data_IF_595607005193
#
_entry.id   IF_595607005193
#
_cell.length_a   1.000
_cell.length_b   1.000
_cell.length_c   1.000
_cell.angle_alpha   90.00
_cell.angle_beta   90.00
_cell.angle_gamma   90.00
#
_symmetry.space_group_name_H-M   'P 1'
#
loop_
_entity.id
_entity.type
_entity.pdbx_description
1 polymer ?
#
# COMPACT_ATOMS: atom_id res chain seq x y z
N UNK A 1 -41.31 1.07 13.01
CA UNK A 1 -40.25 1.53 13.28
C UNK A 1 -39.15 1.22 12.42
N UNK A 2 -38.75 1.76 11.22
CA UNK A 2 -37.88 1.71 9.69
C UNK A 2 -36.75 1.82 11.05
N UNK A 3 -35.84 0.53 10.52
CA UNK A 3 -34.26 -0.14 10.65
C UNK A 3 -33.50 1.44 10.36
N UNK A 4 -32.51 1.49 11.97
CA UNK A 4 -31.98 2.74 12.11
C UNK A 4 -30.40 2.55 11.03
N UNK A 5 -30.70 1.20 10.54
CA UNK A 5 -29.46 0.98 9.52
C UNK A 5 -30.00 1.36 7.94
N UNK A 6 -31.30 1.20 7.82
CA UNK A 6 -31.75 1.10 6.31
C UNK A 6 -31.30 2.58 5.64
N UNK A 7 -30.49 3.67 5.99
CA UNK A 7 -29.93 4.87 5.27
C UNK A 7 -28.83 4.56 5.36
N UNK A 8 -27.81 3.73 5.85
CA UNK A 8 -26.25 3.82 6.00
C UNK A 8 -25.71 2.56 4.88
N UNK A 9 -27.06 2.13 3.96
CA UNK A 9 -26.54 0.84 2.87
C UNK A 9 -26.85 1.95 1.46
N UNK A 10 -27.78 3.22 0.95
CA UNK A 10 -28.19 3.34 0.07
C UNK A 10 -27.33 4.53 -0.49
N UNK A 11 -26.13 4.69 -0.12
CA UNK A 11 -25.78 6.01 -1.36
C UNK A 11 -23.85 6.02 -1.20
N UNK A 12 -23.82 4.69 -1.65
CA UNK A 12 -21.89 4.00 -2.00
C UNK A 12 -21.66 3.22 -2.81
N UNK A 13 -20.63 3.43 -3.86
CA UNK A 13 -20.55 1.91 -4.11
C UNK A 13 -20.53 0.46 -3.48
N UNK A 14 -20.95 -0.47 -3.74
CA UNK A 14 -20.96 -1.27 -3.13
C UNK A 14 -19.33 -1.87 -3.42
N UNK A 15 -19.07 -1.92 -4.38
CA UNK A 15 -17.35 -1.96 -4.95
C UNK A 15 -16.38 -1.28 -4.10
N UNK A 16 -16.20 0.07 -3.93
CA UNK A 16 -15.16 0.56 -3.38
C UNK A 16 -15.55 0.27 -1.76
N UNK A 17 -16.35 -0.56 -1.13
CA UNK A 17 -16.54 -0.75 0.11
C UNK A 17 -15.54 -2.28 0.15
N UNK A 18 -16.14 -2.95 -0.38
CA UNK A 18 -15.78 -4.40 -0.66
C UNK A 18 -14.62 -4.84 -1.50
N UNK A 19 -14.10 -4.02 -1.94
CA UNK A 19 -12.96 -4.19 -3.46
C UNK A 19 -11.49 -2.74 -2.66
N UNK A 20 -10.58 -3.32 -3.08
CA UNK A 20 -9.28 -2.73 -2.89
C UNK A 20 -9.20 -2.43 -4.13
N UNK A 21 -9.02 -1.05 -4.94
CA UNK A 21 -8.68 -0.32 -6.59
C UNK A 21 -6.97 -0.47 -6.84
N UNK A 22 -6.57 -1.58 -7.04
CA UNK A 22 -5.11 -1.79 -7.39
C UNK A 22 -4.76 -0.94 -8.33
N UNK A 23 -5.52 -0.39 -9.47
CA UNK A 23 -5.35 0.62 -10.22
C UNK A 23 -4.92 1.86 -10.06
N UNK A 24 -5.86 2.43 -8.97
CA UNK A 24 -5.19 3.55 -8.01
C UNK A 24 -4.49 3.40 -6.99
N UNK A 25 -4.24 2.48 -6.45
CA UNK A 25 -2.57 2.03 -5.36
C UNK A 25 -1.58 2.08 -6.53
N UNK A 26 -1.98 1.69 -7.91
CA UNK A 26 -0.51 1.62 -8.94
C UNK A 26 -0.01 2.83 -9.23
N UNK A 27 -1.36 4.22 -9.80
CA UNK A 27 -0.86 5.37 -9.79
C UNK A 27 -0.39 5.74 -8.79
N UNK A 28 -0.68 5.38 -7.35
CA UNK A 28 -0.18 6.46 -6.51
C UNK A 28 0.97 6.09 -6.00
N UNK A 29 1.90 4.36 -6.35
CA UNK A 29 2.90 3.78 -6.23
C UNK A 29 2.87 3.13 -5.13
N UNK A 30 1.84 2.71 -5.09
CA UNK A 30 1.58 1.82 -3.42
C UNK A 30 1.90 0.37 -3.14
N UNK A 31 2.07 -0.29 -4.77
CA UNK A 31 2.25 -1.61 -5.09
C UNK A 31 3.51 -1.73 -5.09
N UNK A 32 3.95 -2.87 -5.09
CA UNK A 32 5.23 -3.56 -5.03
C UNK A 32 5.58 -3.79 -6.50
N UNK A 33 6.61 -4.13 -6.68
CA UNK A 33 7.16 -3.99 -8.16
C UNK A 33 7.00 -4.89 -8.28
N UNK A 34 6.49 -5.44 -9.79
CA UNK A 34 6.30 -6.67 -10.10
C UNK A 34 7.47 -6.76 -11.11
N UNK A 35 7.74 -8.60 -11.23
CA UNK A 35 9.28 -8.89 -11.70
C UNK A 35 8.93 -10.47 -12.17
N UNK A 36 9.40 -10.89 -13.54
CA UNK A 36 9.45 -11.92 -13.73
C UNK A 36 7.97 -12.76 -14.03
N UNK A 37 7.07 -11.69 -14.17
CA UNK A 37 5.68 -12.12 -14.74
C UNK A 37 5.01 -11.72 -16.11
N UNK A 38 6.05 -10.93 -16.77
CA UNK A 38 5.19 -10.18 -18.24
C UNK A 38 4.66 -11.04 -19.26
N UNK A 39 5.49 -12.63 -19.15
CA UNK A 39 4.44 -13.76 -19.94
C UNK A 39 3.10 -14.16 -19.44
N UNK A 40 2.60 -14.37 -18.03
CA UNK A 40 1.97 -14.11 -17.57
C UNK A 40 0.67 -13.23 -17.69
N UNK A 41 1.39 -12.17 -17.64
CA UNK A 41 0.80 -10.47 -17.42
C UNK A 41 0.35 -10.32 -19.19
N UNK A 42 1.07 -10.39 -19.91
CA UNK A 42 0.81 -10.76 -21.56
C UNK A 42 -0.41 -11.49 -21.66
N UNK A 43 -0.61 -12.65 -20.76
CA UNK A 43 -1.49 -13.60 -21.43
C UNK A 43 -3.16 -13.21 -20.61
N UNK A 44 -2.91 -12.35 -19.99
CA UNK A 44 -4.18 -12.15 -18.87
C UNK A 44 -4.72 -11.12 -20.00
N UNK A 45 -3.53 -10.19 -20.22
CA UNK A 45 -4.55 -9.11 -21.42
C UNK A 45 -5.03 -9.66 -22.88
N UNK A 46 -4.36 -10.96 -23.06
CA UNK A 46 -5.01 -11.67 -24.62
C UNK A 46 -5.89 -12.07 -24.06
N UNK A 47 -6.67 -12.32 -22.85
CA UNK A 47 -7.30 -13.05 -22.40
C UNK A 47 -8.75 -12.27 -22.11
N UNK A 48 -8.39 -10.91 -21.53
CA UNK A 48 -9.33 -10.46 -21.54
C UNK A 48 -9.96 -9.45 -22.28
N UNK A 49 -8.88 -9.71 -23.61
CA UNK A 49 -9.21 -8.81 -24.95
C UNK A 49 -10.47 -9.82 -25.94
N UNK A 50 -10.52 -11.10 -25.83
CA UNK A 50 -11.13 -11.95 -26.32
C UNK A 50 -13.04 -11.88 -26.15
N UNK A 51 -13.47 -12.17 -27.08
CA UNK A 51 -15.09 -12.14 -27.34
C UNK A 51 -15.60 -13.09 -26.37
N UNK A 52 -14.64 -14.42 -26.07
CA UNK A 52 -15.75 -15.18 -25.01
C UNK A 52 -14.09 -16.12 -24.62
N UNK A 53 -14.49 -16.90 -23.27
CA UNK A 53 -13.46 -17.15 -22.47
C UNK A 53 -12.41 -16.10 -21.90
N UNK A 54 -13.31 -14.58 -21.65
CA UNK A 54 -12.63 -13.70 -21.21
C UNK A 54 -12.47 -13.47 -19.95
N UNK A 55 -11.84 -14.22 -19.43
CA UNK A 55 -12.27 -14.45 -17.71
C UNK A 55 -11.06 -15.05 -17.70
N UNK A 56 -9.67 -14.87 -16.87
CA UNK A 56 -8.33 -15.08 -16.92
C UNK A 56 -8.24 -16.18 -15.21
N UNK A 57 -8.07 -17.27 -15.46
CA UNK A 57 -7.64 -18.17 -14.00
C UNK A 57 -6.70 -18.06 -13.75
N UNK A 58 -5.78 -17.50 -13.08
CA UNK A 58 -4.96 -18.12 -12.33
C UNK A 58 -4.37 -19.14 -11.83
N UNK A 59 -3.84 -20.17 -12.34
CA UNK A 59 -3.58 -22.00 -11.90
C UNK A 59 -2.34 -22.02 -11.20
N UNK A 60 -2.11 -22.11 -9.45
CA UNK A 60 -0.79 -22.25 -8.92
C UNK A 60 -0.79 -22.44 -7.60
N UNK A 61 0.09 -22.89 -7.14
CA UNK A 61 0.64 -23.36 -5.86
C UNK A 61 0.48 -21.68 -4.75
N UNK A 62 -0.03 -22.37 -4.05
CA UNK A 62 0.17 -21.34 -2.78
C UNK A 62 1.48 -20.35 -2.82
N UNK A 63 1.72 -19.03 -2.75
CA UNK A 63 3.27 -18.46 -2.71
C UNK A 63 3.66 -18.39 -4.52
N UNK A 64 3.32 -18.54 -5.43
CA UNK A 64 4.06 -18.42 -6.30
C UNK A 64 4.01 -17.13 -7.19
N UNK A 65 2.94 -16.37 -6.61
CA UNK A 65 2.71 -15.11 -6.89
C UNK A 65 1.74 -14.37 -7.90
N UNK A 66 0.28 -15.27 -7.70
CA UNK A 66 -0.74 -15.03 -8.62
C UNK A 66 -1.47 -13.23 -8.42
N UNK A 67 -0.93 -13.14 -7.17
CA UNK A 67 -1.43 -11.96 -7.76
C UNK A 67 -0.93 -10.77 -7.51
N UNK A 68 0.29 -11.01 -7.21
CA UNK A 68 1.66 -10.39 -8.18
C UNK A 68 1.61 -10.42 -10.12
N UNK A 69 0.54 -10.79 -10.37
CA UNK A 69 0.27 -10.73 -11.65
C UNK A 69 -0.69 -9.86 -12.36
N UNK A 70 -1.89 -9.66 -11.12
CA UNK A 70 -2.87 -8.77 -11.21
C UNK A 70 -2.33 -7.31 -10.92
N UNK A 71 -1.68 -7.47 -9.74
CA UNK A 71 -0.80 -6.24 -9.10
C UNK A 71 -0.02 -5.45 -10.40
N UNK A 72 0.78 -6.41 -11.03
CA UNK A 72 1.61 -5.93 -12.39
C UNK A 72 0.86 -5.32 -13.38
N UNK A 73 -0.17 -6.07 -13.50
CA UNK A 73 -1.24 -5.58 -14.74
C UNK A 73 -2.06 -4.54 -14.33
N UNK A 74 -2.36 -3.96 -13.22
CA UNK A 74 -2.82 -2.61 -12.70
C UNK A 74 -1.79 -1.72 -12.66
N UNK A 75 -0.49 -1.78 -12.60
CA UNK A 75 0.65 -1.12 -12.76
C UNK A 75 1.24 -0.50 -14.22
N UNK A 76 0.91 -1.80 -15.37
CA UNK A 76 0.82 -1.93 -16.33
C UNK A 76 -0.54 -0.39 -17.48
N UNK A 77 -1.71 -0.47 -16.59
CA UNK A 77 -2.95 0.26 -16.92
C UNK A 77 -2.80 1.50 -16.39
N UNK A 78 -1.57 1.22 -15.26
CA UNK A 78 -1.74 2.96 -14.50
C UNK A 78 -0.68 3.70 -15.47
N UNK A 79 0.38 3.20 -15.80
CA UNK A 79 1.25 3.79 -17.18
C UNK A 79 1.04 3.95 -18.17
N UNK A 80 -0.27 3.29 -18.68
CA UNK A 80 -0.70 3.24 -20.26
C UNK A 80 0.05 2.22 -21.05
N UNK A 81 0.27 1.43 -20.16
CA UNK A 81 1.56 0.21 -20.96
C UNK A 81 0.51 -0.93 -21.49
N UNK A 82 -0.47 -0.80 -22.02
CA UNK A 82 -1.86 -1.62 -22.57
C UNK A 82 -2.41 -1.41 -24.18
N UNK A 83 -3.18 -2.14 -24.73
CA UNK A 83 -3.68 -2.07 -25.81
C UNK A 83 -4.83 -0.75 -25.42
N UNK A 84 -5.13 -0.29 -25.98
CA UNK A 84 -6.31 0.59 -26.20
C UNK A 84 -7.37 0.60 -25.70
N UNK A 85 -7.97 -0.88 -26.08
CA UNK A 85 -9.18 -1.35 -25.44
C UNK A 85 -9.18 -1.52 -23.42
N UNK A 86 -8.08 -1.60 -23.33
CA UNK A 86 -7.73 -1.78 -21.27
C UNK A 86 -6.78 -0.47 -20.58
N UNK A 87 -6.64 0.52 -21.20
CA UNK A 87 -6.60 1.70 -21.22
C UNK A 87 -7.37 2.61 -19.81
N UNK A 88 -8.26 2.19 -19.91
CA UNK A 88 -9.35 2.59 -18.84
C UNK A 88 -10.18 1.90 -17.70
N UNK A 89 -9.32 0.96 -18.08
CA UNK A 89 -10.04 0.01 -17.28
C UNK A 89 -9.46 0.19 -15.31
N UNK A 90 -10.66 -0.42 -14.84
CA UNK A 90 -10.06 -0.28 -13.44
C UNK A 90 -10.12 -1.93 -12.13
N UNK A 91 -9.09 -2.07 -11.66
CA UNK A 91 -9.04 -3.18 -11.42
C UNK A 91 -9.26 -3.26 -9.95
N UNK A 92 -10.27 -4.15 -9.32
CA UNK A 92 -10.90 -4.16 -7.81
C UNK A 92 -10.07 -5.31 -7.95
N UNK A 93 -9.48 -5.57 -6.41
CA UNK A 93 -9.32 -6.87 -5.79
C UNK A 93 -10.63 -6.84 -4.74
N UNK A 94 -11.38 -8.28 -4.87
CA UNK A 94 -12.33 -8.57 -3.99
C UNK A 94 -12.20 -8.68 -2.59
N UNK A 95 -12.29 -8.17 -1.14
CA UNK A 95 -11.98 -8.44 0.18
C UNK A 95 -13.38 -9.54 0.35
N UNK A 96 -13.09 -10.30 0.70
CA UNK A 96 -14.10 -11.38 1.38
C UNK A 96 -14.30 -10.98 2.34
N UNK A 97 -13.73 -10.72 3.49
CA UNK A 97 -14.01 -10.03 4.75
C UNK A 97 -14.79 -8.86 4.60
N UNK A 98 -14.16 -7.75 3.98
CA UNK A 98 -15.39 -6.68 3.67
C UNK A 98 -17.05 -7.06 3.49
N UNK A 99 -16.80 -8.35 1.96
CA UNK A 99 -18.01 -8.46 1.52
C UNK A 99 -19.02 -9.42 2.84
N UNK A 100 -18.45 -9.79 3.78
CA UNK A 100 -19.07 -10.42 4.76
C UNK A 100 -19.54 -9.62 5.61
N UNK A 101 -18.59 -8.95 6.49
CA UNK A 101 -19.04 -8.07 7.30
C UNK A 101 -20.23 -7.07 7.58
N UNK A 102 -20.81 -7.01 8.49
CA UNK A 102 -22.03 -6.62 8.65
C UNK A 102 -23.52 -7.25 8.59
N UNK A 103 -22.99 -8.48 7.60
CA UNK A 103 -24.60 -9.07 7.35
C UNK A 103 -24.79 -9.78 8.36
N UNK A 104 -25.71 -9.16 9.08
CA UNK A 104 -26.08 -10.41 10.20
C UNK A 104 -27.20 -11.44 9.90
N UNK A 105 -27.81 -11.34 8.71
CA UNK A 105 -28.64 -12.22 7.95
C UNK A 105 -28.07 -12.80 6.47
N UNK A 106 -28.64 -13.82 6.28
CA UNK A 106 -28.59 -14.52 4.80
C UNK A 106 -28.67 -13.35 3.54
N UNK A 107 -30.54 -13.03 3.68
CA UNK A 107 -30.48 -12.11 3.06
C UNK A 107 -29.45 -10.82 2.75
N UNK A 108 -29.18 -10.66 3.74
CA UNK A 108 -28.54 -8.89 3.36
C UNK A 108 -27.14 -9.43 2.37
N UNK A 109 -26.21 -10.46 3.02
CA UNK A 109 -25.26 -10.64 1.99
C UNK A 109 -25.80 -11.66 -0.13
N UNK A 110 -26.64 -11.61 -0.01
CA UNK A 110 -27.37 -11.99 -1.10
C UNK A 110 -27.66 -10.55 -1.43
N UNK A 111 -28.42 -9.36 -0.93
CA UNK A 111 -28.45 -8.12 -1.54
C UNK A 111 -27.10 -7.44 -1.62
N UNK A 112 -25.93 -7.83 -0.59
CA UNK A 112 -24.68 -6.97 -1.28
C UNK A 112 -24.10 -7.77 -2.49
N UNK A 113 -24.48 -8.92 -3.01
CA UNK A 113 -23.85 -9.29 -3.97
C UNK A 113 -24.50 -9.28 -5.45
N UNK A 114 -26.16 -9.18 -5.21
CA UNK A 114 -26.75 -8.31 -6.22
C UNK A 114 -26.44 -6.85 -6.76
N UNK A 115 -26.15 -5.78 -5.56
CA UNK A 115 -25.63 -4.76 -5.80
C UNK A 115 -24.23 -4.90 -6.41
N UNK A 116 -23.10 -5.72 -5.88
CA UNK A 116 -21.77 -5.55 -6.57
C UNK A 116 -22.18 -6.38 -8.54
N UNK A 117 -23.06 -7.29 -8.21
CA UNK A 117 -23.01 -7.69 -9.90
C UNK A 117 -23.57 -6.67 -10.88
N UNK A 118 -24.53 -5.90 -10.21
CA UNK A 118 -25.45 -4.87 -11.06
C UNK A 118 -24.27 -3.48 -11.36
N UNK A 119 -23.49 -3.32 -10.67
CA UNK A 119 -22.48 -2.44 -10.60
C UNK A 119 -21.22 -3.09 -11.44
N UNK A 120 -20.92 -4.26 -11.23
CA UNK A 120 -20.29 -4.49 -12.55
C UNK A 120 -20.43 -4.97 -13.97
N UNK A 121 -22.05 -4.79 -14.09
CA UNK A 121 -22.38 -5.07 -15.03
C UNK A 121 -22.89 -3.54 -15.44
N UNK A 122 -22.85 -3.39 -14.87
CA UNK A 122 -23.30 -1.44 -15.37
C UNK A 122 -21.66 -0.45 -16.30
N UNK A 123 -20.49 -1.04 -15.65
CA UNK A 123 -19.59 -0.17 -15.99
C UNK A 123 -18.72 -1.88 -17.03
N UNK A 124 -18.84 -1.83 -17.82
CA UNK A 124 -17.38 -2.75 -18.85
C UNK A 124 -16.17 -2.46 -18.37
N UNK A 125 -15.65 -1.47 -17.74
CA UNK A 125 -14.22 -0.90 -17.50
C UNK A 125 -13.78 -1.48 -16.08
N UNK A 126 -14.92 -2.28 -16.00
CA UNK A 126 -14.30 -2.87 -14.40
C UNK A 126 -14.56 -4.59 -14.59
N UNK A 127 -12.78 -4.60 -14.20
CA UNK A 127 -12.72 -5.72 -14.08
C UNK A 127 -12.33 -6.42 -11.94
N UNK A 128 -12.95 -7.60 -12.19
CA UNK A 128 -13.04 -7.58 -10.61
C UNK A 128 -11.82 -8.82 -10.90
N UNK A 129 -11.18 -8.72 -9.53
CA UNK A 129 -9.98 -9.86 -8.99
C UNK A 129 -10.55 -10.16 -7.78
N UNK A 130 -10.74 -12.00 -7.83
CA UNK A 130 -11.01 -12.81 -6.94
C UNK A 130 -9.96 -13.29 -6.59
N UNK A 131 -9.21 -13.50 -5.37
CA UNK A 131 -8.25 -14.53 -5.11
C UNK A 131 -9.01 -15.65 -4.56
N UNK A 132 -8.75 -16.96 -4.49
CA UNK A 132 -9.27 -17.87 -3.80
C UNK A 132 -10.75 -17.77 -4.47
N UNK A 133 -10.83 -17.99 -5.94
CA UNK A 133 -11.93 -17.90 -6.77
C UNK A 133 -12.91 -19.26 -6.21
N UNK A 134 -12.36 -20.20 -5.44
CA UNK A 134 -13.15 -21.29 -5.21
C UNK A 134 -13.91 -21.04 -3.99
N UNK A 135 -13.42 -19.87 -3.55
CA UNK A 135 -14.46 -19.05 -2.13
C UNK A 135 -15.81 -19.03 -2.15
N UNK A 136 -15.52 -18.36 -3.47
CA UNK A 136 -17.01 -17.31 -4.09
C UNK A 136 -17.69 -18.61 -4.94
N UNK A 137 -17.20 -19.48 -5.72
CA UNK A 137 -17.98 -20.31 -6.78
C UNK A 137 -18.62 -21.36 -5.98
N UNK A 138 -17.55 -22.44 -4.93
CA UNK A 138 -17.54 -23.49 -4.38
C UNK A 138 -18.35 -24.11 -3.15
N UNK A 139 -17.39 -23.47 -2.35
CA UNK A 139 -17.47 -23.68 -0.51
C UNK A 139 -19.69 -23.04 -0.48
N UNK A 140 -19.96 -23.77 -0.71
CA UNK A 140 -21.49 -24.13 -0.13
C UNK A 140 -21.94 -24.58 0.81
N UNK A 141 -20.70 -25.12 1.60
CA UNK A 141 -20.90 -26.20 2.52
C UNK A 141 -20.94 -25.71 4.13
N UNK A 142 -19.93 -24.49 4.83
CA UNK A 142 -20.16 -24.42 5.73
C UNK A 142 -20.77 -23.76 6.79
N UNK A 143 -21.16 -22.36 5.88
CA UNK A 143 -22.22 -21.52 6.15
C UNK A 143 -23.48 -21.11 5.31
N UNK A 144 -23.84 -21.69 4.12
CA UNK A 144 -24.91 -21.70 3.42
C UNK A 144 -24.81 -20.28 2.53
N UNK A 145 -24.02 -19.36 2.81
CA UNK A 145 -23.34 -17.68 2.05
C UNK A 145 -22.69 -18.36 0.98
N UNK A 146 -22.31 -18.73 0.63
CA UNK A 146 -20.78 -19.48 -0.53
C UNK A 146 -21.73 -19.44 -1.78
N UNK A 147 -22.88 -20.92 -1.09
CA UNK A 147 -23.93 -21.24 -2.43
C UNK A 147 -24.82 -20.12 -3.34
N UNK A 148 -24.91 -18.96 -2.63
CA UNK A 148 -25.61 -18.07 -2.83
C UNK A 148 -24.84 -16.80 -3.61
N UNK A 149 -23.37 -16.60 -3.56
CA UNK A 149 -22.99 -16.21 -4.44
C UNK A 149 -23.11 -16.42 -5.37
N UNK A 150 -22.12 -17.90 -5.51
CA UNK A 150 -22.02 -18.45 -6.76
C UNK A 150 -22.93 -18.31 -7.65
N UNK A 151 -24.45 -18.89 -7.18
CA UNK A 151 -25.91 -18.58 -7.95
C UNK A 151 -26.17 -17.76 -8.97
N UNK A 152 -25.35 -16.14 -8.20
CA UNK A 152 -25.66 -14.94 -8.15
C UNK A 152 -24.89 -14.38 -9.57
N UNK A 153 -23.57 -14.62 -9.23
CA UNK A 153 -22.84 -14.32 -10.29
C UNK A 153 -22.55 -15.17 -11.72
N UNK A 154 -22.64 -16.71 -11.54
CA UNK A 154 -22.96 -17.45 -12.59
C UNK A 154 -23.62 -16.57 -13.97
N UNK A 155 -24.85 -16.71 -13.78
CA UNK A 155 -25.64 -15.67 -14.79
C UNK A 155 -25.05 -14.51 -15.44
N UNK A 156 -24.40 -13.29 -14.86
CA UNK A 156 -23.83 -12.72 -15.13
C UNK A 156 -22.54 -13.27 -16.19
N UNK A 157 -21.81 -14.29 -15.16
CA UNK A 157 -21.12 -14.31 -16.09
C UNK A 157 -20.91 -15.15 -17.69
N UNK A 158 -21.85 -16.06 -17.58
CA UNK A 158 -22.27 -16.90 -18.64
C UNK A 158 -22.64 -15.94 -19.70
N UNK A 159 -23.74 -14.79 -19.33
CA UNK A 159 -24.03 -13.84 -20.20
C UNK A 159 -22.30 -12.94 -20.94
N UNK A 160 -21.53 -12.66 -20.43
CA UNK A 160 -20.67 -12.14 -20.16
C UNK A 160 -20.78 -10.67 -20.10
N UNK A 161 -21.79 -10.44 -19.13
CA UNK A 161 -22.23 -8.90 -18.81
C UNK A 161 -21.09 -8.62 -17.44
N UNK A 162 -20.01 -9.25 -17.11
CA UNK A 162 -18.94 -9.12 -16.27
C UNK A 162 -17.61 -9.51 -16.23
N UNK A 163 -16.60 -9.06 -15.65
CA UNK A 163 -15.05 -9.13 -15.92
C UNK A 163 -14.54 -9.86 -14.73
N UNK A 164 -13.92 -10.97 -14.87
CA UNK A 164 -13.36 -11.55 -13.73
C UNK A 164 -12.02 -12.05 -14.13
N UNK A 165 -10.90 -12.01 -13.16
CA UNK A 165 -9.74 -12.36 -13.01
C UNK A 165 -9.66 -13.51 -11.40
N UNK A 166 -9.51 -14.62 -11.68
CA UNK A 166 -9.71 -15.20 -10.79
C UNK A 166 -8.25 -15.82 -10.56
N UNK A 167 -7.89 -16.41 -9.09
CA UNK A 167 -6.98 -16.97 -8.60
C UNK A 167 -7.21 -18.35 -7.91
N UNK A 168 -6.65 -19.41 -8.32
CA UNK A 168 -6.93 -20.39 -7.54
C UNK A 168 -5.86 -21.41 -7.70
N UNK A 169 -5.82 -22.81 -6.83
CA UNK A 169 -5.07 -23.91 -7.18
C UNK A 169 -5.43 -25.09 -8.19
N UNK A 170 -4.31 -25.82 -8.46
CA UNK A 170 -4.99 -26.67 -9.75
C UNK A 170 -6.20 -27.69 -9.35
N UNK A 171 -5.61 -28.19 -8.28
CA UNK A 171 -7.00 -29.02 -7.28
C UNK A 171 -8.45 -28.72 -7.80
N UNK A 172 -8.39 -27.19 -7.00
CA UNK A 172 -9.60 -26.38 -6.90
C UNK A 172 -10.33 -26.04 -8.54
N UNK A 173 -9.71 -25.68 -9.73
CA UNK A 173 -9.63 -25.29 -10.28
C UNK A 173 -10.56 -26.55 -11.42
N UNK A 174 -9.76 -27.55 -10.95
CA UNK A 174 -10.30 -28.71 -11.81
C UNK A 174 -11.90 -29.20 -10.96
N UNK A 175 -12.17 -29.24 -9.71
CA UNK A 175 -13.43 -29.53 -8.97
C UNK A 175 -13.93 -28.24 -9.30
N UNK A 176 -13.98 -26.98 -9.44
CA UNK A 176 -15.06 -26.01 -9.26
C UNK A 176 -15.21 -25.22 -10.28
N UNK A 177 -14.19 -25.41 -11.42
CA UNK A 177 -14.53 -24.43 -12.69
C UNK A 177 -14.62 -25.73 -13.71
N UNK A 178 -13.60 -26.61 -13.95
CA UNK A 178 -13.76 -27.15 -14.60
C UNK A 178 -14.98 -28.25 -14.80
N UNK A 179 -15.68 -28.65 -13.27
CA UNK A 179 -16.79 -29.62 -13.04
C UNK A 179 -17.89 -28.94 -13.68
N UNK A 180 -17.92 -27.28 -13.79
CA UNK A 180 -19.32 -26.69 -14.30
C UNK A 180 -19.30 -26.43 -15.62
N UNK A 181 -19.55 -27.16 -16.70
CA UNK A 181 -19.30 -26.73 -18.05
C UNK A 181 -20.34 -25.18 -18.23
N UNK A 182 -20.78 -24.54 -17.66
CA UNK A 182 -21.05 -23.35 -17.80
C UNK A 182 -19.89 -22.21 -17.40
N UNK A 183 -19.37 -22.31 -16.28
CA UNK A 183 -17.87 -21.78 -16.04
C UNK A 183 -16.78 -22.01 -16.73
N UNK A 184 -16.57 -23.47 -17.11
CA UNK A 184 -15.88 -23.87 -18.21
C UNK A 184 -15.35 -23.04 -19.76
N UNK A 185 -16.48 -22.69 -20.15
CA UNK A 185 -16.80 -22.10 -21.37
C UNK A 185 -16.54 -20.68 -21.16
N UNK A 186 -16.02 -19.96 -19.49
CA UNK A 186 -16.09 -18.63 -19.22
C UNK A 186 -14.52 -18.01 -19.22
N UNK A 187 -14.07 -19.23 -17.93
CA UNK A 187 -12.89 -19.14 -17.81
C UNK A 187 -11.69 -19.93 -19.23
N UNK A 188 -10.47 -18.83 -18.76
CA UNK A 188 -9.05 -19.39 -19.53
C UNK A 188 -8.04 -19.50 -18.68
N UNK A 189 -8.01 -20.88 -18.00
CA UNK A 189 -6.93 -20.80 -17.34
C UNK A 189 -5.47 -20.17 -18.07
N UNK A 190 -4.23 -19.98 -16.97
CA UNK A 190 -3.45 -19.11 -17.07
C UNK A 190 -2.74 -20.17 -15.86
N UNK A 191 -1.56 -20.92 -16.21
CA UNK A 191 -0.95 -21.50 -15.36
C UNK A 191 0.74 -20.57 -14.88
N UNK A 192 0.50 -20.73 -13.79
CA UNK A 192 1.81 -19.79 -12.94
C UNK A 192 2.58 -20.72 -12.25
N UNK A 193 3.48 -20.86 -12.75
CA UNK A 193 4.92 -21.61 -12.26
C UNK A 193 5.29 -21.03 -11.32
N UNK A 194 6.07 -21.45 -10.36
CA UNK A 194 7.06 -21.16 -9.23
C UNK A 194 8.52 -20.94 -9.83
N UNK A 195 8.89 -19.37 -9.55
CA UNK A 195 10.24 -19.06 -10.36
C UNK A 195 11.24 -19.96 -9.63
N UNK A 196 12.05 -19.80 -10.74
CA UNK A 196 13.59 -20.37 -10.26
C UNK A 196 14.37 -19.15 -9.42
N UNK A 197 15.89 -19.89 -9.18
CA UNK A 197 16.22 -19.13 -8.25
C UNK A 197 16.77 -17.88 -8.52
N UNK A 198 17.21 -17.22 -10.23
CA UNK A 198 17.34 -16.48 -10.42
C UNK A 198 16.62 -15.31 -10.81
N UNK A 199 15.09 -15.98 -11.25
CA UNK A 199 14.08 -14.88 -10.81
C UNK A 199 13.60 -14.05 -9.62
N UNK A 200 13.75 -15.84 -8.69
CA UNK A 200 13.45 -15.15 -7.74
C UNK A 200 14.61 -14.17 -6.83
N UNK A 201 15.39 -14.35 -7.52
CA UNK A 201 16.86 -13.57 -6.87
C UNK A 201 16.63 -11.53 -7.46
N UNK A 202 15.63 -11.77 -8.73
CA UNK A 202 15.22 -10.36 -9.21
C UNK A 202 14.43 -9.93 -8.55
N UNK A 203 13.09 -10.77 -7.89
CA UNK A 203 12.21 -10.21 -7.01
C UNK A 203 12.26 -9.59 -5.74
N UNK A 204 14.02 -10.63 -5.31
CA UNK A 204 14.28 -9.67 -3.99
C UNK A 204 14.68 -9.12 -4.02
N UNK A 205 15.63 -8.72 -5.11
CA UNK A 205 16.60 -7.60 -5.81
C UNK A 205 15.50 -6.02 -5.57
N UNK A 206 14.02 -6.37 -6.06
CA UNK A 206 13.06 -5.16 -6.50
C UNK A 206 12.62 -5.09 -5.04
N UNK A 207 12.49 -6.14 -4.50
CA UNK A 207 11.68 -5.41 -2.81
C UNK A 207 12.79 -5.10 -1.89
N UNK A 208 13.86 -5.61 -1.93
CA UNK A 208 14.71 -4.80 -0.87
C UNK A 208 14.65 -3.40 -0.05
N UNK A 209 14.73 -2.32 -1.36
CA UNK A 209 14.35 -0.86 -1.05
C UNK A 209 13.04 -0.77 0.00
N UNK A 210 12.00 -1.40 -0.47
CA UNK A 210 11.34 -1.31 0.45
C UNK A 210 11.30 -1.94 1.73
N UNK A 211 11.47 -3.01 1.95
CA UNK A 211 11.70 -3.76 2.99
C UNK A 211 12.98 -3.38 4.12
N UNK A 212 14.07 -2.30 3.77
CA UNK A 212 14.98 -1.43 4.09
C UNK A 212 14.48 -0.78 4.71
N UNK A 213 13.62 -0.30 4.15
CA UNK A 213 12.33 1.19 4.68
C UNK A 213 11.44 0.66 5.77
N UNK A 214 10.92 -0.28 5.11
CA UNK A 214 10.27 -0.77 6.26
C UNK A 214 10.45 -0.77 7.76
N UNK A 215 11.77 -1.76 7.82
CA UNK A 215 12.33 -2.24 9.34
C UNK A 215 13.82 -1.27 8.90
N UNK A 216 14.23 -0.55 8.89
CA UNK A 216 15.28 0.49 9.11
C UNK A 216 16.23 -0.24 9.04
N UNK A 217 16.83 -1.05 8.42
CA UNK A 217 18.03 -2.12 8.13
C UNK A 217 18.70 -2.19 6.76
N UNK A 218 19.61 -2.19 6.94
CA UNK A 218 20.25 -2.52 5.41
C UNK A 218 20.86 -4.23 4.75
N UNK A 219 20.68 -4.81 3.92
CA UNK A 219 20.23 -5.93 3.40
C UNK A 219 21.62 -5.85 2.62
N UNK A 220 22.22 -7.08 2.67
CA UNK A 220 22.93 -7.39 2.10
C UNK A 220 22.83 -8.28 1.11
N UNK A 221 23.63 -8.80 -0.22
CA UNK A 221 23.09 -9.28 -1.63
C UNK A 221 23.36 -11.23 -0.65
N UNK A 222 24.29 -11.39 0.50
CA UNK A 222 24.40 -12.63 0.65
C UNK A 222 23.12 -12.83 1.34
N UNK A 223 22.60 -11.95 2.19
CA UNK A 223 21.35 -12.57 2.86
C UNK A 223 19.97 -12.99 1.83
N UNK A 224 20.36 -12.09 0.26
CA UNK A 224 19.24 -12.68 -0.73
C UNK A 224 19.62 -13.74 -1.17
N UNK A 225 21.05 -14.35 -1.29
CA UNK A 225 21.29 -15.50 -1.67
C UNK A 225 21.19 -16.50 -0.88
N UNK A 226 21.13 -16.40 0.58
CA UNK A 226 20.58 -16.94 1.96
C UNK A 226 19.07 -17.14 2.17
N UNK A 227 19.14 -16.38 1.96
CA UNK A 227 16.71 -16.61 1.51
C UNK A 227 16.05 -17.72 0.27
N UNK A 228 17.29 -17.66 -0.41
CA UNK A 228 16.90 -18.41 -1.57
C UNK A 228 17.39 -19.74 -1.50
N UNK A 229 18.22 -20.11 -1.01
CA UNK A 229 19.36 -21.61 -0.93
C UNK A 229 18.62 -22.33 0.50
N UNK A 230 18.24 -21.37 1.83
CA UNK A 230 18.16 -21.99 2.96
C UNK A 230 16.79 -22.48 2.23
N UNK A 231 15.87 -21.35 1.89
CA UNK A 231 14.29 -21.83 2.06
C UNK A 231 14.14 -23.04 1.18
N UNK A 232 15.35 -23.17 0.13
CA UNK A 232 14.82 -24.05 -1.06
C UNK A 232 15.29 -25.56 -0.44
N UNK A 233 16.24 -25.37 0.22
CA UNK A 233 16.93 -26.74 1.16
C UNK A 233 16.24 -26.90 2.62
N UNK A 234 15.32 -26.45 3.20
CA UNK A 234 14.86 -26.17 4.53
C UNK A 234 13.16 -26.48 4.47
N UNK A 235 12.66 -25.60 3.29
CA UNK A 235 11.43 -25.27 3.34
C UNK A 235 10.46 -25.96 1.74
N UNK A 236 10.83 -27.15 1.75
CA UNK A 236 10.71 -27.43 -0.05
C UNK A 236 8.83 -27.53 0.22
N UNK A 237 8.02 -27.53 0.87
CA UNK A 237 6.85 -27.74 0.72
C UNK A 237 6.57 -26.07 -0.02
N UNK A 238 6.81 -24.67 0.61
CA UNK A 238 6.59 -24.05 0.19
C UNK A 238 7.03 -23.39 -1.14
N UNK A 239 6.44 -22.56 -1.60
CA UNK A 239 6.58 -21.82 -3.22
C UNK A 239 7.68 -20.74 -3.07
N UNK A 240 8.48 -20.29 -4.28
CA UNK A 240 9.40 -19.66 -4.73
C UNK A 240 8.07 -18.30 -5.38
N UNK A 241 8.22 -16.95 -5.22
CA UNK A 241 9.29 -16.24 -4.18
C UNK A 241 8.86 -16.11 -2.96
N UNK A 242 7.44 -16.48 -2.58
CA UNK A 242 7.02 -16.13 -0.76
C UNK A 242 7.81 -16.70 -0.09
N UNK A 243 8.05 -17.81 -0.13
CA UNK A 243 9.11 -18.84 1.37
C UNK A 243 10.36 -17.44 0.97
N UNK A 244 11.59 -17.39 0.35
CA UNK A 244 12.34 -16.25 0.57
C UNK A 244 12.13 -15.28 1.00
N UNK A 245 10.77 -14.05 0.61
CA UNK A 245 10.33 -13.05 0.88
C UNK A 245 10.48 -13.28 2.53
N UNK A 246 9.36 -14.30 2.81
CA UNK A 246 8.89 -13.91 4.31
C UNK A 246 10.14 -14.39 5.27
N UNK A 247 11.15 -15.35 5.14
CA UNK A 247 12.27 -15.17 5.68
C UNK A 247 12.88 -14.09 5.47
N UNK A 248 13.05 -13.33 4.71
CA UNK A 248 14.30 -12.20 4.68
C UNK A 248 13.05 -11.40 5.53
N UNK A 249 12.15 -10.65 5.05
CA UNK A 249 11.13 -10.05 6.50
C UNK A 249 10.76 -10.48 7.61
N UNK A 250 11.46 -11.25 8.20
CA UNK A 250 11.44 -12.17 9.09
C UNK A 250 12.72 -11.80 9.74
N UNK A 251 13.77 -11.94 9.10
CA UNK A 251 15.42 -11.60 9.33
C UNK A 251 15.72 -9.73 9.56
N UNK A 252 14.83 -9.04 8.71
CA UNK A 252 14.77 -7.84 8.56
C UNK A 252 14.06 -7.66 9.65
N UNK A 253 13.02 -8.05 10.49
CA UNK A 253 12.34 -7.86 11.41
C UNK A 253 12.93 -7.98 12.75
N UNK A 254 13.65 -9.17 13.14
CA UNK A 254 14.10 -9.06 14.21
C UNK A 254 15.68 -8.58 14.09
N UNK A 255 16.15 -8.11 13.29
CA UNK A 255 17.66 -7.04 13.55
C UNK A 255 16.99 -5.67 13.62
N UNK A 256 15.73 -5.47 13.08
CA UNK A 256 15.62 -4.19 13.94
C UNK A 256 15.16 -4.45 15.21
N UNK A 257 14.08 -5.47 15.51
CA UNK A 257 13.85 -5.73 17.04
C UNK A 257 15.32 -5.98 18.36
N UNK A 258 16.41 -6.23 17.35
CA UNK A 258 17.62 -6.37 18.11
C UNK A 258 18.54 -5.02 18.15
N UNK A 259 18.54 -4.28 17.29
CA UNK A 259 19.27 -2.98 17.09
C UNK A 259 18.90 -2.40 18.17
N UNK A 260 20.18 -1.57 18.69
CA UNK A 260 20.22 -0.21 19.38
C UNK A 260 20.38 0.72 18.24
N UNK A 261 19.63 1.68 18.21
CA UNK A 261 19.60 2.53 17.25
C UNK A 261 19.86 3.88 18.15
N UNK A 262 20.79 4.74 17.36
CA UNK A 262 21.23 6.23 17.85
C UNK A 262 19.93 7.06 18.02
N UNK A 263 20.64 8.35 18.69
CA UNK A 263 18.90 9.49 18.52
C UNK A 263 19.55 10.15 17.24
N UNK A 264 20.37 10.02 16.37
CA UNK A 264 20.63 10.57 14.97
C UNK A 264 19.79 9.86 13.86
N UNK A 265 20.25 8.54 13.88
CA UNK A 265 18.64 7.33 13.00
C UNK A 265 18.13 7.52 13.46
N UNK A 266 17.06 7.46 15.16
CA UNK A 266 15.99 7.99 14.88
C UNK A 266 15.13 8.92 14.55
N UNK A 267 16.14 10.03 14.19
CA UNK A 267 15.67 11.16 13.90
C UNK A 267 15.50 11.07 12.02
N UNK A 268 16.79 10.40 11.56
CA UNK A 268 16.47 10.03 9.88
C UNK A 268 15.53 9.55 9.87
N UNK A 269 15.29 8.42 10.66
CA UNK A 269 13.91 7.35 10.34
C UNK A 269 12.81 8.21 10.68
N UNK A 270 12.33 9.25 11.42
CA UNK A 270 11.26 9.47 11.57
C UNK A 270 10.93 11.05 10.40
N UNK A 271 12.11 11.94 10.17
CA UNK A 271 12.12 12.51 9.34
C UNK A 271 11.88 11.91 7.72
N UNK A 272 12.54 10.58 7.51
CA UNK A 272 11.84 10.12 6.26
C UNK A 272 10.41 9.51 6.17
N UNK A 273 9.88 9.48 7.66
CA UNK A 273 8.64 8.94 7.32
C UNK A 273 7.76 9.60 7.29
N UNK A 274 7.80 11.16 7.81
CA UNK A 274 7.48 12.12 7.35
C UNK A 274 7.35 12.73 5.85
N UNK A 275 8.43 12.45 5.30
CA UNK A 275 8.24 12.77 4.23
C UNK A 275 7.52 11.58 3.15
N UNK A 276 7.39 10.16 4.05
CA UNK A 276 6.83 9.55 3.14
C UNK A 276 4.71 9.94 3.11
N UNK A 277 4.67 10.09 4.52
CA UNK A 277 3.31 10.81 4.54
C UNK A 277 2.62 11.65 3.95
N UNK A 278 3.90 12.33 3.50
CA UNK A 278 3.68 13.82 2.51
C UNK A 278 3.10 13.85 0.95
N UNK A 279 4.29 12.48 0.86
CA UNK A 279 3.86 12.01 -0.78
C UNK A 279 2.72 11.49 -0.84
N UNK A 280 2.31 10.63 0.12
CA UNK A 280 0.67 10.05 0.32
C UNK A 280 -0.65 10.64 0.34
N UNK A 281 -0.37 11.72 0.89
CA UNK A 281 -1.17 13.13 0.56
C UNK A 281 -1.50 13.42 -0.60
N UNK A 282 -0.55 13.41 -1.45
CA UNK A 282 -0.60 13.98 -2.88
C UNK A 282 0.58 15.30 -2.81
N UNK A 283 1.33 16.09 -1.69
CA UNK A 283 2.01 16.78 -1.32
C UNK A 283 3.07 16.83 -2.15
N UNK A 284 3.54 17.69 -3.10
CA UNK A 284 4.86 17.60 -4.12
C UNK A 284 6.03 18.47 -3.81
N UNK A 285 6.12 19.35 -2.72
CA UNK A 285 7.10 20.00 -1.97
C UNK A 285 6.35 19.97 -0.52
N UNK A 286 7.31 19.91 0.04
CA UNK A 286 7.35 20.11 1.44
C UNK A 286 6.48 21.52 1.98
N UNK A 287 5.77 21.72 2.46
CA UNK A 287 5.04 23.26 2.81
C UNK A 287 5.53 23.33 3.87
N UNK A 288 6.28 24.65 3.60
CA UNK A 288 6.69 25.28 5.11
C UNK A 288 5.74 25.79 5.97
N UNK A 289 5.34 25.61 6.89
CA UNK A 289 4.36 26.23 7.61
C UNK A 289 4.68 27.72 7.31
N UNK A 290 3.56 28.54 6.98
CA UNK A 290 3.44 29.94 7.13
C UNK A 290 3.53 30.16 8.22
N UNK A 291 5.23 30.66 8.55
CA UNK A 291 5.52 31.75 9.35
C UNK A 291 4.47 33.03 9.40
N UNK A 292 3.21 33.17 10.06
CA UNK A 292 2.94 34.46 10.18
C UNK A 292 3.70 35.25 10.63
N UNK A 293 3.40 36.15 9.73
CA UNK A 293 5.35 37.35 10.10
C UNK A 293 4.36 37.75 11.58
N UNK A 294 5.28 37.07 12.60
CA UNK A 294 4.99 37.61 14.45
C UNK A 294 4.69 39.11 14.22
N UNK A 295 4.64 39.80 13.24
CA UNK A 295 3.85 41.31 13.09
C UNK A 295 2.22 40.96 12.99
N UNK A 296 1.74 39.89 12.85
CA UNK A 296 0.23 39.82 12.31
C UNK A 296 -0.28 39.29 13.58
N UNK A 297 0.72 38.23 14.58
CA UNK A 297 -0.09 38.11 15.74
C UNK A 297 0.52 38.88 16.59
N UNK A 298 1.23 40.13 16.72
CA UNK A 298 1.50 41.13 17.92
C UNK A 298 0.88 42.49 17.65
N UNK A 299 -0.06 42.58 15.81
CA UNK A 299 -1.37 43.31 16.12
C UNK A 299 -2.39 42.59 16.66
N UNK A 300 -3.21 41.34 16.82
CA UNK A 300 -4.17 40.97 16.99
C UNK A 300 -3.51 40.92 18.62
N UNK A 301 -2.92 40.80 19.25
CA UNK A 301 -2.73 40.34 20.50
C UNK A 301 -2.74 41.99 21.43
N UNK A 302 -2.23 42.60 20.80
CA UNK A 302 -1.32 44.20 21.37
C UNK A 302 -2.54 44.78 21.83
N UNK A 303 -4.15 44.89 20.82
CA UNK A 303 -5.13 45.85 21.47
C UNK A 303 -5.95 44.66 22.37
N UNK A 304 -5.72 43.41 22.63
CA UNK A 304 -6.15 42.59 23.47
C UNK A 304 -5.50 42.64 25.23
N UNK A 305 -4.69 42.63 25.30
CA UNK A 305 -3.45 42.57 26.09
C UNK A 305 -3.68 44.81 26.78
N UNK A 306 -4.06 45.58 25.67
CA UNK A 306 -4.31 46.93 26.03
C UNK A 306 -5.51 47.03 27.28
N UNK A 307 -6.79 46.23 26.34
CA UNK A 307 -8.08 46.03 27.06
C UNK A 307 -7.77 45.27 28.47
N UNK A 308 -7.07 44.89 28.89
CA UNK A 308 -7.01 43.86 29.94
C UNK A 308 -6.25 44.32 30.79
N UNK A 309 -5.40 45.26 30.34
CA UNK A 309 -4.72 46.32 31.26
C UNK A 309 -5.44 47.99 31.90
N UNK A 310 -6.35 47.98 30.81
CA UNK A 310 -7.12 49.03 31.03
C UNK A 310 -8.63 48.15 32.29
N UNK A 311 -8.91 47.24 32.33
CA UNK A 311 -10.12 46.66 32.76
C UNK A 311 -9.55 46.37 34.46
N UNK A 312 -8.20 46.11 34.43
CA UNK A 312 -7.55 46.02 35.26
C UNK A 312 -7.05 47.28 36.40
N UNK A 313 -6.73 48.20 35.69
CA UNK A 313 -6.17 49.33 36.04
C UNK A 313 -7.82 50.36 36.85
N UNK A 314 -9.16 49.87 36.36
CA UNK A 314 -10.55 50.33 36.39
C UNK A 314 -10.65 49.49 37.87
N UNK A 315 -10.11 48.55 37.76
CA UNK A 315 -10.66 47.25 39.02
C UNK A 315 -9.66 47.87 40.34
N UNK A 316 -8.62 47.87 40.06
CA UNK A 316 -7.33 48.03 40.40
C UNK A 316 -7.37 49.33 42.09
N UNK A 317 -8.40 50.83 41.25
CA UNK A 317 -9.32 51.68 41.75
C UNK A 317 -8.03 52.46 42.87
N UNK A 318 -7.05 53.83 42.19
CA UNK A 318 -6.56 54.57 42.89
C UNK A 318 -5.13 55.08 42.41
N UNK A 319 -5.48 56.61 42.58
CA UNK A 319 -5.09 57.37 42.20
C UNK A 319 -3.36 57.56 42.29
N UNK A 320 -2.69 57.84 41.34
CA UNK A 320 -1.33 58.48 41.34
C UNK A 320 -0.87 59.63 40.13
N UNK A 321 -0.83 60.77 40.73
CA UNK A 321 0.03 61.58 39.68
C UNK A 321 0.87 61.75 39.26
N UNK A 322 0.95 62.00 37.57
CA UNK A 322 1.78 62.12 36.63
C UNK A 322 2.82 62.96 37.13
N UNK A 323 4.19 62.71 36.68
CA UNK A 323 5.25 64.17 36.78
C UNK A 323 6.02 63.42 35.78
N UNK A 324 5.38 64.79 34.80
CA UNK A 324 6.61 64.89 33.34
C UNK A 324 7.74 65.17 33.70
N UNK A 325 8.82 64.59 32.68
CA UNK A 325 10.09 64.90 32.49
C UNK A 325 10.22 65.21 31.06
N UNK A 326 10.38 66.24 30.55
CA UNK A 326 10.59 66.86 29.37
C UNK A 326 12.31 66.56 29.46
N UNK A 327 13.20 65.79 27.95
CA UNK A 327 14.26 66.11 28.15
C UNK A 327 14.52 65.57 26.67
N UNK A 328 14.80 66.59 25.99
CA UNK A 328 15.15 66.75 24.44
C UNK A 328 16.73 65.69 24.32
N UNK A 329 16.59 65.46 22.64
CA UNK A 329 18.06 64.99 22.36
C UNK A 329 17.33 64.35 20.82
N UNK A 330 17.79 64.97 19.95
CA UNK A 330 17.66 65.05 18.12
C UNK A 330 19.05 63.60 18.35
N UNK A 331 19.05 62.92 17.71
CA UNK A 331 19.32 61.56 16.78
C UNK A 331 19.00 61.10 15.69
N UNK A 332 20.11 61.25 14.44
CA UNK A 332 19.60 61.24 12.81
C UNK A 332 18.87 59.94 12.63
N UNK A 333 18.52 60.11 11.66
CA UNK A 333 17.95 58.82 11.31
C UNK A 333 18.95 57.76 10.61
N UNK A 334 19.53 56.94 11.22
CA UNK A 334 20.33 55.81 10.20
C UNK A 334 19.30 54.91 9.38
N UNK A 335 19.52 55.04 7.94
CA UNK A 335 18.81 53.72 7.57
C UNK A 335 19.12 52.59 7.18
N UNK A 336 18.19 51.53 7.95
CA UNK A 336 18.76 50.47 7.94
C UNK A 336 19.36 49.62 6.39
N UNK A 337 20.09 49.39 6.76
CA UNK A 337 21.27 48.00 6.16
C UNK A 337 20.61 47.80 4.33
N UNK A 338 20.68 47.69 3.46
CA UNK A 338 19.94 46.90 2.16
C UNK A 338 19.79 45.58 2.90
N UNK A 339 18.74 45.10 2.79
CA UNK A 339 17.70 43.47 3.03
C UNK A 339 18.69 42.70 2.10
N UNK A 340 19.59 41.81 2.21
CA UNK A 340 20.49 41.03 1.53
C UNK A 340 19.52 40.19 1.30
N UNK A 341 19.01 40.03 -0.30
CA UNK A 341 18.24 39.31 -1.02
C UNK A 341 18.80 38.05 -0.94
N UNK A 342 18.52 37.04 -0.03
CA UNK A 342 18.70 35.62 0.13
C UNK A 342 17.88 35.43 -0.80
N UNK A 343 18.12 34.99 -2.01
CA UNK A 343 17.64 34.45 -3.19
C UNK A 343 17.33 32.90 -2.33
N UNK A 344 15.98 32.79 -1.60
CA UNK A 344 15.43 31.39 -1.81
C UNK A 344 15.11 30.32 -2.38
N UNK A 345 16.23 29.41 -2.55
CA UNK A 345 15.84 28.21 -3.39
C UNK A 345 14.85 27.24 -3.32
N UNK A 346 13.81 27.01 -4.25
CA UNK A 346 12.63 26.55 -3.96
C UNK A 346 12.77 25.03 -3.00
N UNK A 347 12.38 24.98 -1.98
CA UNK A 347 12.55 23.09 -1.40
C UNK A 347 12.70 22.37 -2.77
N UNK A 348 13.18 21.26 -2.20
CA UNK A 348 13.46 20.30 -3.17
C UNK A 348 12.38 19.78 -3.14
N UNK A 349 11.58 19.22 -4.65
CA UNK A 349 10.59 17.77 -4.44
C UNK A 349 10.67 16.63 -3.57
N UNK A 350 9.62 16.72 -2.82
CA UNK A 350 9.21 15.47 -2.03
C UNK A 350 10.22 14.13 -2.39
N UNK A 351 9.91 13.68 -3.41
CA UNK A 351 10.47 12.88 -4.24
C UNK A 351 12.44 13.06 -4.24
N UNK A 352 12.66 14.07 -4.53
CA UNK A 352 14.83 13.86 -4.06
C UNK A 352 14.83 14.22 -2.91
N UNK A 353 13.92 14.80 -1.77
CA UNK A 353 14.21 14.78 -0.72
C UNK A 353 14.10 13.41 0.12
N UNK A 354 12.87 12.54 -0.26
CA UNK A 354 12.78 11.15 -0.03
C UNK A 354 14.23 10.34 -0.38
N UNK A 355 14.81 10.25 -1.71
CA UNK A 355 16.08 9.87 -2.16
C UNK A 355 17.07 9.83 -1.43
N UNK A 356 17.64 11.33 -0.95
CA UNK A 356 18.50 11.89 -0.18
C UNK A 356 18.80 11.24 1.27
N UNK A 357 17.29 11.45 1.51
CA UNK A 357 16.81 10.36 2.75
C UNK A 357 17.44 8.75 2.92
N UNK A 358 17.07 8.59 2.33
CA UNK A 358 17.01 6.68 2.00
C UNK A 358 18.30 6.47 2.08
N UNK A 359 19.09 7.64 1.16
CA UNK A 359 20.91 7.51 1.20
C UNK A 359 21.75 7.40 2.37
N UNK A 360 21.83 8.54 3.01
CA UNK A 360 21.50 8.83 4.49
C UNK A 360 21.63 7.79 5.41
N UNK A 361 19.95 7.00 5.24
CA UNK A 361 19.52 6.35 6.02
C UNK A 361 20.51 5.06 6.32
N UNK A 362 20.51 4.47 4.85
CA UNK A 362 21.77 3.50 4.18
C UNK A 362 23.16 3.21 5.24
N UNK A 363 23.19 4.23 4.85
CA UNK A 363 24.94 4.66 5.20
C UNK A 363 24.91 4.97 6.78
N UNK A 364 24.13 5.30 7.39
CA UNK A 364 24.14 5.41 9.14
C UNK A 364 23.68 4.10 9.29
N UNK A 365 22.97 3.49 8.77
CA UNK A 365 22.73 1.48 9.33
C UNK A 365 23.75 0.81 9.24
N UNK A 366 24.76 1.01 8.21
CA UNK A 366 25.61 0.33 7.71
C UNK A 366 26.58 1.05 8.42
N UNK A 367 26.97 2.02 9.00
CA UNK A 367 27.91 2.37 10.16
C UNK A 367 27.70 1.90 11.39
N UNK A 368 26.18 1.83 12.09
CA UNK A 368 26.10 1.18 13.45
C UNK A 368 25.94 -0.27 13.02
N UNK A 369 25.70 -1.10 11.95
CA UNK A 369 25.88 -2.59 12.04
C UNK A 369 24.43 -2.90 11.72
N UNK A 370 23.63 -2.00 11.64
CA UNK A 370 22.18 -2.61 11.85
C UNK A 370 22.12 -2.88 10.10
N UNK A 371 22.74 -4.28 9.98
CA UNK A 371 22.68 -4.86 8.81
C UNK A 371 22.39 -6.51 8.58
N UNK A 372 21.23 -6.69 7.94
CA UNK A 372 20.89 -8.15 7.45
C UNK A 372 21.43 -8.96 6.52
N UNK A 373 22.31 -10.09 6.61
CA UNK A 373 23.39 -10.73 6.62
C UNK A 373 23.09 -12.30 6.49
N UNK A 374 23.52 -13.33 5.65
CA UNK A 374 23.32 -14.41 5.48
C UNK A 374 23.44 -15.30 6.68
N UNK A 375 23.75 -14.96 7.66
CA UNK A 375 23.67 -15.60 9.34
C UNK A 375 22.15 -15.13 9.97
N UNK A 376 22.12 -14.23 9.97
CA UNK A 376 20.81 -13.61 10.47
C UNK A 376 19.45 -14.47 9.46
N UNK A 377 20.16 -14.55 8.37
CA UNK A 377 18.52 -15.40 7.76
C UNK A 377 18.60 -16.90 8.28
N UNK A 378 19.84 -17.26 8.19
CA UNK A 378 20.14 -19.05 9.14
C UNK A 378 19.54 -18.77 9.97
N UNK A 379 19.75 -17.85 10.50
CA UNK A 379 19.10 -18.03 12.02
C UNK A 379 17.60 -18.14 12.55
N UNK A 380 17.30 -17.36 11.33
CA UNK A 380 15.63 -17.55 11.32
C UNK A 380 15.09 -18.59 10.25
N UNK A 381 15.54 -19.59 9.73
CA UNK A 381 15.43 -20.61 8.95
C UNK A 381 15.29 -21.81 10.15
N UNK A 382 16.68 -21.75 10.48
CA UNK A 382 17.13 -22.96 11.75
C UNK A 382 15.77 -22.83 12.88
N UNK A 383 15.46 -21.74 13.53
CA UNK A 383 14.70 -21.35 14.10
C UNK A 383 13.13 -21.89 13.80
N UNK A 384 12.89 -21.90 12.28
CA UNK A 384 11.57 -22.35 11.80
C UNK A 384 11.57 -23.68 11.82
N UNK A 385 12.30 -24.52 11.69
CA UNK A 385 13.00 -26.24 11.52
C UNK A 385 13.52 -26.56 12.78
N UNK A 386 13.54 -25.91 13.92
CA UNK A 386 14.05 -26.75 15.11
C UNK A 386 15.71 -26.47 14.55
N UNK A 387 16.37 -26.34 14.05
CA UNK A 387 17.51 -26.74 14.19
C UNK A 387 18.64 -25.97 14.01
N UNK A 388 19.81 -25.60 14.21
CA UNK A 388 20.96 -24.89 13.74
C UNK A 388 21.39 -24.75 12.78
N UNK A 389 21.35 -23.91 11.91
CA UNK A 389 21.83 -23.57 10.77
C UNK A 389 23.19 -22.97 10.74
N UNK A 390 24.23 -22.99 9.66
CA UNK A 390 25.08 -21.99 9.51
C UNK A 390 25.18 -21.64 8.31
N UNK A 391 25.42 -20.18 7.90
CA UNK A 391 25.36 -20.05 6.21
C UNK A 391 26.81 -19.51 6.51
N UNK A 392 27.56 -20.38 5.28
CA UNK A 392 29.15 -20.13 4.85
C UNK A 392 28.64 -19.54 3.36
N UNK A 393 28.98 -18.49 3.04
CA UNK A 393 28.81 -18.03 1.26
C UNK A 393 29.41 -18.23 0.24
#
# INVERSE_FOLDING_TARGET
MGDPFEGLFDSGDVLERVGVNLTTQARRGDLEPVRCRDAEIARVVDILLRQSKNNPALIGKAGVGKTAIVEGLAQRVAVGDVPPALKDVRVFALDHVALLAGTSFRGQYEERIRKLVRELSADPDLILFVDELHNLIGQGTALGAAMDAANMLKPALVRGDIRIIGATTGGEYDKWIRGDPALERRFQPVLVEELDAIQTWEVLVARRPRLERHHAVAITDDALKAAIVLTDRFVPERARPDKAIDVLDEACAHAQATARVSPELDRLIRERRKVDAMIRRGLTHEQQPRQEPAEDLVAEIFPMLERIGSEIEKMLGGERRAKAVEGGGGGTADQPPPSSTVLHRPPPPLADRRAELDQLLRRELENQGIIVGGQDVARVVGAAVGKGIEWQA
#
